data_IF_670766471790
#
_entry.id   IF_670766471790
#
_cell.length_a   1.000
_cell.length_b   1.000
_cell.length_c   1.000
_cell.angle_alpha   90.00
_cell.angle_beta   90.00
_cell.angle_gamma   90.00
#
_symmetry.space_group_name_H-M   'P 1'
#
loop_
_entity.id
_entity.type
_entity.pdbx_description
1 polymer ?
#
# COMPACT_ATOMS: atom_id res chain seq x y z
N UNK A 1 3.86 -8.06 17.85
CA UNK A 1 2.59 -7.26 17.01
C UNK A 1 2.58 -7.47 15.59
N UNK A 2 3.34 -8.43 14.73
CA UNK A 2 3.18 -8.55 13.64
C UNK A 2 1.83 -9.30 13.28
N UNK A 3 1.00 -10.32 14.42
CA UNK A 3 0.09 -10.56 13.86
C UNK A 3 -0.72 -9.68 13.46
N UNK A 4 -1.65 -8.68 14.23
CA UNK A 4 -2.43 -7.86 14.37
C UNK A 4 -2.61 -7.09 12.73
N UNK A 5 -1.33 -6.75 12.33
CA UNK A 5 -1.38 -6.31 11.10
C UNK A 5 -1.54 -7.67 10.26
N UNK A 6 -0.95 -8.53 10.09
CA UNK A 6 -1.56 -9.44 9.26
C UNK A 6 -3.07 -9.54 8.78
N UNK A 7 -3.47 -9.67 10.41
CA UNK A 7 -5.21 -9.43 10.64
C UNK A 7 -5.53 -7.95 9.64
N UNK A 8 -4.96 -6.86 10.12
CA UNK A 8 -5.37 -5.67 9.11
C UNK A 8 -5.68 -5.85 7.86
N UNK A 9 -3.99 -6.05 7.35
CA UNK A 9 -4.19 -6.29 6.38
C UNK A 9 -5.39 -7.43 5.62
N UNK A 10 -5.10 -8.43 5.92
CA UNK A 10 -6.40 -9.52 5.69
C UNK A 10 -7.41 -8.49 5.95
N UNK A 11 -8.32 -8.68 6.58
CA UNK A 11 -9.36 -7.40 7.11
C UNK A 11 -9.64 -6.65 5.77
N UNK A 12 -9.03 -5.81 5.44
CA UNK A 12 -8.64 -4.27 4.71
C UNK A 12 -8.87 -5.37 3.33
N UNK A 13 -8.03 -5.81 3.00
CA UNK A 13 -7.93 -6.49 1.65
C UNK A 13 -8.97 -7.52 1.19
N UNK A 14 -10.15 -8.01 2.65
CA UNK A 14 -10.97 -8.41 2.52
C UNK A 14 -11.99 -7.71 1.95
N UNK A 15 -12.39 -6.31 2.54
CA UNK A 15 -12.94 -5.47 2.06
C UNK A 15 -13.02 -4.46 0.07
N UNK A 16 -11.72 -4.71 0.17
CA UNK A 16 -11.04 -4.03 -1.04
C UNK A 16 -11.26 -5.53 -2.24
N UNK A 17 -11.28 -6.99 -1.86
CA UNK A 17 -11.70 -7.75 -2.77
C UNK A 17 -13.59 -8.05 -2.80
N UNK A 18 -14.33 -6.94 -1.73
CA UNK A 18 -15.29 -7.29 -1.48
C UNK A 18 -15.94 -6.20 -2.52
N UNK A 19 -15.22 -5.21 -2.90
CA UNK A 19 -15.92 -4.34 -3.86
C UNK A 19 -15.65 -5.01 -5.41
N UNK A 20 -14.35 -5.66 -5.83
CA UNK A 20 -13.96 -5.99 -6.81
C UNK A 20 -14.60 -7.08 -7.45
N UNK A 21 -15.09 -8.21 -6.10
CA UNK A 21 -16.55 -9.04 -6.91
C UNK A 21 -17.92 -8.74 -7.08
N UNK A 22 -18.29 -7.89 -6.69
CA UNK A 22 -19.19 -6.99 -6.53
C UNK A 22 -19.98 -6.23 -8.22
N UNK A 23 -19.15 -6.83 -9.11
CA UNK A 23 -19.41 -6.23 -10.84
C UNK A 23 -19.85 -7.24 -11.81
N UNK A 24 -20.54 -8.47 -12.00
CA UNK A 24 -21.35 -9.02 -12.83
C UNK A 24 -21.88 -8.41 -13.56
N UNK A 25 -20.78 -7.33 -14.10
CA UNK A 25 -21.77 -6.41 -15.53
C UNK A 25 -21.94 -7.03 -16.83
N UNK A 26 -22.85 -7.34 -17.33
CA UNK A 26 -22.62 -7.93 -18.47
C UNK A 26 -23.18 -6.81 -19.35
N UNK A 27 -22.43 -5.43 -19.29
CA UNK A 27 -22.12 -4.04 -20.41
C UNK A 27 -21.37 -4.13 -20.87
N UNK A 28 -20.93 -4.62 -22.23
CA UNK A 28 -19.79 -4.12 -22.75
C UNK A 28 -18.91 -3.00 -22.78
N UNK A 29 -19.64 -1.91 -22.29
CA UNK A 29 -19.62 -0.70 -22.21
C UNK A 29 -18.92 -0.18 -20.63
N UNK A 30 -19.14 -0.94 -19.69
CA UNK A 30 -18.12 -0.52 -18.63
C UNK A 30 -17.06 -1.20 -18.42
N UNK A 31 -16.21 0.65 -18.24
CA UNK A 31 -14.49 0.98 -18.54
C UNK A 31 -13.75 0.10 -17.62
N UNK A 32 -12.58 0.00 -18.02
CA UNK A 32 -11.59 -0.84 -17.97
C UNK A 32 -10.72 -0.86 -16.86
N UNK A 33 -11.92 -0.67 -15.74
CA UNK A 33 -11.23 -0.01 -14.51
C UNK A 33 -10.74 -1.58 -13.97
N UNK A 34 -9.60 -1.47 -12.74
CA UNK A 34 -8.60 -2.15 -12.37
C UNK A 34 -9.19 -3.66 -11.60
N UNK A 35 -10.49 -3.23 -11.16
CA UNK A 35 -11.51 -4.16 -10.01
C UNK A 35 -12.24 -5.57 -11.25
N UNK A 36 -12.32 -4.55 -12.29
CA UNK A 36 -13.19 -6.05 -13.22
C UNK A 36 -12.26 -7.07 -14.07
N UNK A 37 -10.88 -7.28 -13.48
CA UNK A 37 -10.19 -8.60 -13.94
C UNK A 37 -11.05 -9.80 -13.17
N UNK A 38 -11.45 -10.73 -14.34
CA UNK A 38 -12.14 -12.26 -14.22
C UNK A 38 -11.32 -13.17 -13.57
N UNK A 39 -10.73 -13.26 -12.91
CA UNK A 39 -10.10 -13.82 -12.03
C UNK A 39 -10.91 -14.92 -11.45
N UNK A 40 -10.47 -16.40 -11.84
CA UNK A 40 -11.01 -17.49 -11.65
C UNK A 40 -10.42 -18.19 -9.89
N UNK A 41 -11.23 -18.55 -9.12
CA UNK A 41 -11.37 -18.32 -7.58
C UNK A 41 -10.11 -19.14 -7.27
N UNK A 42 -9.36 -19.57 -8.27
CA UNK A 42 -8.22 -19.98 -7.85
C UNK A 42 -6.89 -19.64 -8.28
N UNK A 43 -7.36 -18.63 -9.01
CA UNK A 43 -6.12 -18.04 -9.36
C UNK A 43 -6.24 -16.47 -8.23
N UNK A 44 -7.26 -16.10 -7.98
CA UNK A 44 -7.35 -15.51 -6.82
C UNK A 44 -6.98 -16.05 -5.67
N UNK A 45 -6.95 -17.08 -4.70
CA UNK A 45 -6.06 -17.88 -4.16
C UNK A 45 -4.93 -17.91 -3.88
N UNK A 46 -4.53 -18.09 -5.18
CA UNK A 46 -2.78 -18.37 -5.16
C UNK A 46 -2.39 -16.41 -5.00
N UNK A 47 -2.88 -15.59 -5.49
CA UNK A 47 -2.79 -14.29 -5.73
C UNK A 47 -2.59 -13.31 -4.18
N UNK A 48 -3.63 -14.31 -3.35
CA UNK A 48 -3.59 -13.98 -1.63
C UNK A 48 -2.47 -14.39 -1.23
N UNK A 49 -2.13 -15.83 -1.48
CA UNK A 49 -0.77 -16.78 -0.56
C UNK A 49 0.37 -15.84 -1.27
N UNK A 50 0.42 -15.34 -2.55
CA UNK A 50 1.75 -15.02 -2.91
C UNK A 50 1.92 -13.60 -2.14
N UNK A 51 0.49 -12.41 -2.28
CA UNK A 51 1.11 -11.20 -1.13
C UNK A 51 0.86 -11.44 -0.12
N UNK A 52 0.98 -12.82 1.10
CA UNK A 52 0.80 -12.59 2.18
C UNK A 52 2.79 -13.07 2.57
N UNK A 53 2.98 -14.36 1.41
CA UNK A 53 4.47 -14.55 1.72
C UNK A 53 4.84 -13.00 1.24
N UNK A 54 5.00 -12.61 0.06
CA UNK A 54 5.59 -11.06 -0.06
C UNK A 54 5.83 -10.27 0.77
N UNK A 55 4.58 -9.72 1.53
CA UNK A 55 4.35 -9.06 2.86
C UNK A 55 5.22 -9.52 3.98
N UNK A 56 5.32 -10.71 4.52
CA UNK A 56 6.27 -11.76 5.27
C UNK A 56 7.50 -11.48 4.86
N UNK A 57 8.08 -11.59 3.50
CA UNK A 57 9.49 -11.86 3.39
C UNK A 57 9.78 -10.26 3.28
N UNK A 58 8.85 -9.25 3.05
CA UNK A 58 9.21 -7.87 3.28
C UNK A 58 9.93 -7.47 4.79
N UNK A 59 8.54 -7.33 5.16
CA UNK A 59 9.03 -7.39 6.66
C UNK A 59 10.00 -7.38 7.20
N UNK A 60 10.78 -8.89 6.96
CA UNK A 60 11.92 -9.68 7.38
C UNK A 60 12.88 -9.00 6.84
N UNK A 61 13.05 -8.75 5.35
CA UNK A 61 13.83 -7.38 5.05
C UNK A 61 14.28 -6.37 5.32
N UNK A 62 13.49 -5.83 6.04
CA UNK A 62 13.15 -4.33 6.52
C UNK A 62 13.95 -4.67 7.66
N UNK A 63 13.51 -5.90 8.49
CA UNK A 63 14.14 -6.06 9.53
C UNK A 63 15.87 -6.47 9.89
N UNK A 64 16.15 -7.09 8.79
CA UNK A 64 17.60 -7.58 8.64
C UNK A 64 18.35 -6.75 8.15
N UNK A 65 17.46 -5.27 7.34
CA UNK A 65 18.23 -4.27 6.79
C UNK A 65 18.36 -3.12 8.13
N UNK A 66 17.71 -2.46 8.99
CA UNK A 66 17.23 -2.01 9.97
C UNK A 66 18.53 -2.14 11.15
N UNK A 67 18.39 -4.21 11.27
CA UNK A 67 19.52 -4.35 12.33
C UNK A 67 20.68 -4.52 11.48
N UNK A 68 21.56 -4.60 10.49
CA UNK A 68 22.60 -4.26 9.35
C UNK A 68 23.43 -2.55 9.40
N UNK A 69 22.37 -2.10 9.33
CA UNK A 69 22.37 -0.26 9.05
C UNK A 69 21.95 0.21 10.36
N UNK A 70 21.44 0.19 11.01
CA UNK A 70 21.28 1.25 12.24
C UNK A 70 21.71 0.15 13.84
N UNK A 71 21.52 -0.92 14.19
CA UNK A 71 22.46 -1.83 15.35
C UNK A 71 21.60 -2.70 16.14
N UNK A 72 22.36 -3.31 16.52
CA UNK A 72 21.87 -4.68 16.98
C UNK A 72 20.45 -4.77 18.20
N UNK A 73 20.83 -3.41 18.90
CA UNK A 73 19.15 -3.05 19.73
C UNK A 73 18.26 -2.51 19.02
N UNK A 74 17.72 -2.14 18.18
CA UNK A 74 16.74 -2.04 17.66
C UNK A 74 15.84 -2.66 17.35
N UNK A 75 15.11 -3.46 18.44
CA UNK A 75 14.06 -4.24 18.38
C UNK A 75 12.75 -3.09 18.38
N UNK A 76 12.85 -2.02 18.81
CA UNK A 76 11.83 -1.17 18.79
C UNK A 76 11.74 -0.39 17.16
N UNK A 77 10.71 -0.46 16.27
CA UNK A 77 10.84 -0.14 15.09
C UNK A 77 9.80 1.39 14.86
N UNK A 78 9.16 1.38 16.10
CA UNK A 78 8.49 2.38 16.47
C UNK A 78 8.95 3.69 17.22
N UNK A 79 9.69 3.41 17.63
CA UNK A 79 10.37 4.37 18.91
C UNK A 79 12.03 4.79 18.19
N UNK A 80 12.65 3.99 16.99
CA UNK A 80 13.84 4.75 16.95
C UNK A 80 13.64 5.45 14.92
N UNK A 81 13.96 6.48 14.97
CA UNK A 81 13.97 7.64 13.93
C UNK A 81 14.48 6.74 12.61
N UNK A 82 16.16 6.40 13.53
CA UNK A 82 16.72 5.95 11.97
C UNK A 82 16.27 4.71 11.46
N UNK A 83 15.57 3.83 12.05
CA UNK A 83 15.10 2.78 11.28
C UNK A 83 13.78 3.05 10.81
N UNK A 84 12.53 3.55 11.14
CA UNK A 84 11.96 4.60 10.23
C UNK A 84 12.23 5.49 9.05
N UNK A 85 13.39 6.14 8.96
CA UNK A 85 13.74 6.66 7.83
C UNK A 85 14.48 5.18 6.53
N UNK A 86 15.06 4.70 7.21
CA UNK A 86 15.71 3.80 6.50
C UNK A 86 14.58 2.40 6.07
N UNK A 87 13.51 1.90 6.52
CA UNK A 87 12.47 1.74 5.93
C UNK A 87 11.73 2.59 4.66
N UNK A 88 11.51 4.08 4.93
CA UNK A 88 11.27 4.70 4.24
C UNK A 88 11.65 5.08 2.78
N UNK A 89 12.94 4.62 3.08
CA UNK A 89 14.33 4.89 2.09
C UNK A 89 14.02 3.57 1.00
N UNK A 90 13.43 2.32 1.98
CA UNK A 90 13.36 1.41 0.87
C UNK A 90 12.15 1.28 0.14
N UNK A 91 11.02 1.49 0.93
CA UNK A 91 9.78 1.25 0.58
C UNK A 91 9.49 2.71 -0.36
N UNK A 92 9.65 3.59 -0.02
CA UNK A 92 9.26 4.73 -1.19
C UNK A 92 9.92 4.29 -2.91
N UNK A 93 10.95 3.94 -3.35
CA UNK A 93 11.22 3.44 -4.17
C UNK A 93 10.17 2.78 -4.83
N UNK A 94 10.11 1.28 -4.00
CA UNK A 94 9.09 0.49 -4.29
C UNK A 94 8.09 0.70 -4.48
N UNK A 95 7.19 1.49 -3.85
CA UNK A 95 5.84 2.03 -3.82
C UNK A 95 5.87 2.97 -5.42
N UNK A 96 6.94 3.58 -5.69
CA UNK A 96 7.31 4.45 -6.83
C UNK A 96 6.86 3.65 -7.84
N UNK A 97 8.12 2.71 -7.94
CA UNK A 97 8.52 1.48 -9.01
C UNK A 97 6.68 1.23 -9.32
N UNK A 98 6.09 0.66 -8.15
CA UNK A 98 5.11 -0.55 -8.28
C UNK A 98 3.68 0.34 -9.16
N UNK A 99 3.96 1.85 -9.04
CA UNK A 99 2.98 2.77 -9.63
C UNK A 99 3.47 2.81 -10.53
N UNK A 100 4.42 3.16 -11.15
CA UNK A 100 5.11 3.10 -12.52
C UNK A 100 4.69 2.28 -13.75
N UNK A 101 4.96 1.11 -12.55
CA UNK A 101 4.91 -0.02 -13.87
C UNK A 101 3.37 -0.68 -13.63
N UNK A 102 2.68 -0.30 -13.18
CA UNK A 102 0.88 -0.63 -13.09
C UNK A 102 0.59 0.38 -13.56
N UNK A 103 1.06 1.73 -13.93
CA UNK A 103 0.43 2.35 -15.68
C UNK A 103 1.29 2.10 -16.75
N UNK A 104 2.35 1.97 -16.63
CA UNK A 104 2.87 2.04 -18.16
C UNK A 104 2.43 0.40 -18.83
N UNK A 105 2.09 -0.75 -17.63
CA UNK A 105 1.85 -1.95 -17.96
C UNK A 105 -0.26 -1.96 -19.30
N UNK A 106 -0.55 -1.10 -19.21
CA UNK A 106 -1.91 -0.68 -19.74
C UNK A 106 -2.14 -2.23 -20.39
N UNK A 107 -2.49 -2.34 -21.62
CA UNK A 107 -3.36 -3.17 -22.86
C UNK A 107 -2.76 -4.69 -22.21
N UNK A 108 -1.29 -4.69 -21.42
CA UNK A 108 -0.91 -6.15 -21.43
C UNK A 108 -1.12 -6.65 -20.02
N UNK A 109 -1.86 -5.70 -18.96
CA UNK A 109 -2.32 -5.95 -17.57
C UNK A 109 -2.75 -7.42 -17.35
N UNK A 110 -4.14 -7.79 -18.08
CA UNK A 110 -4.25 -9.26 -18.03
C UNK A 110 -3.49 -10.31 -18.13
N UNK A 111 -2.55 -9.92 -18.51
CA UNK A 111 -1.42 -11.41 -18.73
C UNK A 111 -0.57 -11.52 -17.49
N UNK A 112 -0.66 -10.22 -17.16
CA UNK A 112 0.19 -10.01 -16.12
C UNK A 112 -0.18 -9.89 -14.69
N UNK A 113 -1.50 -10.03 -14.50
CA UNK A 113 -2.22 -9.60 -13.52
C UNK A 113 -1.85 -10.22 -12.27
N UNK A 114 -1.47 -11.82 -12.53
CA UNK A 114 -1.12 -12.21 -11.60
C UNK A 114 0.04 -11.75 -10.45
N UNK A 115 1.32 -11.32 -11.50
CA UNK A 115 2.14 -11.17 -10.52
C UNK A 115 2.34 -9.29 -10.36
N UNK A 116 1.40 -8.96 -10.80
CA UNK A 116 1.24 -7.07 -10.46
C UNK A 116 0.34 -6.89 -9.79
N UNK A 117 -0.63 -7.62 -9.85
CA UNK A 117 -1.52 -7.43 -8.44
C UNK A 117 -1.40 -7.39 -6.99
N UNK A 118 -0.24 -8.68 -6.67
CA UNK A 118 0.34 -8.58 -5.67
C UNK A 118 1.86 -8.19 -5.36
N UNK A 119 2.17 -7.51 -5.98
CA UNK A 119 3.22 -6.82 -5.90
C UNK A 119 3.08 -5.10 -5.35
N UNK A 120 1.87 -4.86 -6.39
CA UNK A 120 1.42 -3.46 -6.20
C UNK A 120 0.54 -3.54 -4.63
N UNK A 121 -0.01 -4.49 -4.13
CA UNK A 121 -0.56 -4.50 -2.59
C UNK A 121 0.19 -4.85 -2.06
N UNK A 122 1.55 -5.50 -2.31
CA UNK A 122 2.60 -5.38 -1.06
C UNK A 122 3.50 -3.94 -1.03
N UNK A 123 3.53 -3.34 -1.98
CA UNK A 123 3.56 -2.07 -1.91
C UNK A 123 3.14 -1.14 -0.55
N UNK A 124 1.80 -1.36 -1.25
CA UNK A 124 0.41 -0.52 -0.51
C UNK A 124 0.61 -0.94 1.03
N UNK A 125 0.82 -2.41 1.01
CA UNK A 125 0.74 -2.93 2.70
C UNK A 125 2.01 -1.97 3.16
N UNK A 126 2.92 -2.68 2.60
CA UNK A 126 4.25 -1.87 3.68
C UNK A 126 4.41 -0.31 3.30
N UNK A 127 3.85 0.58 2.64
CA UNK A 127 3.76 2.12 2.52
C UNK A 127 2.51 2.43 3.83
N UNK A 128 1.40 1.25 4.37
CA UNK A 128 0.69 1.58 5.49
C UNK A 128 1.44 1.15 6.79
N UNK A 129 2.04 0.21 6.37
CA UNK A 129 3.16 0.22 7.65
C UNK A 129 4.44 1.13 8.10
N UNK A 130 4.33 1.56 7.15
CA UNK A 130 5.18 3.03 7.39
C UNK A 130 4.97 4.15 7.80
N UNK A 131 3.28 4.54 7.63
CA UNK A 131 2.39 5.61 8.04
C UNK A 131 2.52 5.10 9.24
N UNK A 132 1.76 3.54 10.01
CA UNK A 132 1.90 3.59 11.21
C UNK A 132 2.90 3.77 12.23
N UNK A 133 4.25 3.19 12.10
CA UNK A 133 5.72 3.52 12.35
C UNK A 133 5.64 4.99 12.69
N UNK A 134 6.08 6.21 11.50
CA UNK A 134 5.52 7.53 11.84
C UNK A 134 4.41 8.27 12.44
N UNK A 135 3.41 7.39 12.57
CA UNK A 135 2.24 7.77 13.86
C UNK A 135 2.62 7.53 15.33
N UNK A 136 2.78 6.00 15.26
CA UNK A 136 3.25 5.74 17.03
C UNK A 136 4.28 6.68 17.13
N UNK A 137 5.64 6.74 16.66
CA UNK A 137 6.80 7.24 16.65
C UNK A 137 6.87 8.69 17.27
N UNK A 138 6.06 9.49 16.52
CA UNK A 138 5.24 10.91 16.69
C UNK A 138 4.36 11.34 18.14
N UNK A 139 3.13 10.21 18.20
CA UNK A 139 2.66 10.13 19.84
C UNK A 139 3.53 10.29 20.17
N UNK A 140 4.50 9.19 20.42
CA UNK A 140 5.30 8.84 21.19
C UNK A 140 6.04 10.14 21.97
N UNK A 141 7.18 10.93 21.00
CA UNK A 141 8.02 11.66 21.18
C UNK A 141 7.84 13.23 21.02
N UNK A 142 6.58 13.29 20.56
CA UNK A 142 5.78 14.60 20.14
C UNK A 142 4.71 14.96 21.28
N UNK A 143 4.36 16.51 21.63
CA UNK A 143 3.01 16.73 22.31
C UNK A 143 2.43 16.67 21.33
N UNK A 144 0.56 16.56 22.29
CA UNK A 144 -0.35 16.12 22.21
C UNK A 144 -0.39 17.48 20.58
N UNK A 145 -0.32 18.96 20.84
CA UNK A 145 -0.20 19.87 19.93
C UNK A 145 0.73 19.63 18.93
N UNK A 146 1.58 19.34 18.69
CA UNK A 146 2.46 19.14 17.53
C UNK A 146 1.86 17.56 16.43
N UNK A 147 1.44 16.75 17.30
CA UNK A 147 0.69 16.04 16.71
C UNK A 147 -0.66 16.34 16.08
N UNK A 148 -1.78 17.17 16.31
CA UNK A 148 -2.57 17.44 15.68
C UNK A 148 -2.43 18.71 14.92
N UNK A 149 -1.17 19.61 15.01
CA UNK A 149 -1.11 20.11 13.71
C UNK A 149 -0.96 18.99 12.41
N UNK A 150 0.55 18.27 12.50
CA UNK A 150 0.77 17.75 11.67
C UNK A 150 -0.29 17.12 11.01
N UNK A 151 -0.81 16.55 11.77
CA UNK A 151 -2.13 15.34 10.88
C UNK A 151 -3.13 16.08 10.86
N UNK A 152 -3.75 17.33 11.16
CA UNK A 152 -4.32 18.25 10.65
C UNK A 152 -3.58 18.86 9.07
N UNK A 153 -2.53 19.09 8.96
CA UNK A 153 -2.04 19.53 7.54
C UNK A 153 -1.90 18.47 6.89
N UNK A 154 -1.34 17.44 7.52
CA UNK A 154 -1.09 16.04 6.43
C UNK A 154 -2.83 15.92 5.73
N UNK A 155 -3.85 15.91 6.32
CA UNK A 155 -5.26 16.05 5.97
C UNK A 155 -5.57 16.87 4.86
N UNK A 156 -5.15 17.87 5.32
CA UNK A 156 -5.64 19.05 4.33
C UNK A 156 -4.87 18.73 2.74
N UNK A 157 -3.21 18.38 3.04
CA UNK A 157 -2.40 18.22 2.01
C UNK A 157 -2.59 17.26 0.98
N UNK A 158 -3.45 16.02 1.37
CA UNK A 158 -4.33 14.87 1.14
C UNK A 158 -5.05 15.20 0.31
N UNK A 159 -6.34 15.75 0.97
CA UNK A 159 -7.61 16.12 0.23
C UNK A 159 -6.90 17.12 -0.92
N UNK A 160 -6.54 18.38 -0.75
CA UNK A 160 -6.22 19.14 -2.01
C UNK A 160 -5.31 18.21 -2.99
N UNK A 161 -4.41 17.32 -2.86
CA UNK A 161 -3.95 16.66 -3.81
C UNK A 161 -5.21 15.65 -4.50
N UNK A 162 -5.90 14.96 -3.53
CA UNK A 162 -7.08 14.12 -3.99
C UNK A 162 -8.24 14.79 -5.05
N UNK A 163 -8.35 16.02 -4.38
CA UNK A 163 -9.18 17.18 -5.01
C UNK A 163 -8.64 17.67 -6.88
N UNK A 164 -6.85 17.34 -6.69
CA UNK A 164 -6.34 18.03 -7.91
C UNK A 164 -6.80 16.89 -8.89
N UNK A 165 -6.54 16.01 -8.45
CA UNK A 165 -6.79 14.42 -9.24
C UNK A 165 -8.13 14.21 -9.53
N UNK A 166 -8.99 14.04 -9.11
CA UNK A 166 -10.27 14.26 -9.10
C UNK A 166 -10.75 15.77 -10.38
N UNK A 167 -9.93 16.74 -10.15
CA UNK A 167 -10.52 17.89 -11.10
C UNK A 167 -9.54 17.29 -12.50
N UNK A 168 -8.11 16.96 -12.48
CA UNK A 168 -7.45 16.21 -13.47
C UNK A 168 -8.22 15.24 -14.42
N UNK A 169 -8.97 14.21 -13.47
CA UNK A 169 -9.83 13.34 -14.13
C UNK A 169 -10.95 13.40 -14.57
N UNK A 170 -11.84 14.45 -14.26
CA UNK A 170 -12.96 15.04 -14.36
C UNK A 170 -12.59 15.92 -15.90
N UNK A 171 -11.82 16.57 -16.03
CA UNK A 171 -10.93 17.39 -17.68
C UNK A 171 -10.53 16.62 -18.68
N UNK A 172 -9.95 15.47 -18.26
CA UNK A 172 -9.35 14.60 -18.93
C UNK A 172 -10.20 12.85 -19.38
N UNK A 173 -10.66 13.01 -18.93
CA UNK A 173 -11.69 11.36 -19.13
C UNK A 173 -12.94 11.71 -18.79
N UNK A 174 -13.24 13.03 -18.88
CA UNK A 174 -14.75 13.17 -18.65
C UNK A 174 -15.72 13.89 -20.39
N UNK A 175 -15.21 12.80 -21.17
CA UNK A 175 -16.00 12.54 -22.36
C UNK A 175 -15.96 11.22 -22.35
#
# INVERSE_FOLDING_TARGET
MSILFIFLGIIFFFALMRGSFSGSSNNPNDGDNFWHLKLTPSNGFVIVLLVLVILALGERVLYDLARVFVGENTYDYFDNLATISLHALVILPLLIAAIIVNVYMGEKRQKYAVVLVPYFVAALGLSMQLAVQFGVYFYNHHTQAEFYIVMTLLTAICSVAIYLIQEYFNEHLGQ
#
